data_IF_085499358161
#
_entry.id   IF_085499358161
#
_cell.length_a   1.000
_cell.length_b   1.000
_cell.length_c   1.000
_cell.angle_alpha   90.00
_cell.angle_beta   90.00
_cell.angle_gamma   90.00
#
_symmetry.space_group_name_H-M   'P 1'
#
loop_
_entity.id
_entity.type
_entity.pdbx_description
1 polymer ?
#
# COMPACT_ATOMS: atom_id res chain seq x y z
N UNK A 1 -33.22 -40.15 16.23
CA UNK A 1 -33.66 -39.59 14.59
C UNK A 1 -33.45 -38.00 15.23
N UNK A 2 -32.58 -37.36 14.47
CA UNK A 2 -32.44 -35.82 14.76
C UNK A 2 -33.36 -35.56 13.05
N UNK A 3 -34.06 -34.18 13.33
CA UNK A 3 -34.95 -33.80 12.15
C UNK A 3 -33.79 -32.88 11.21
N UNK A 4 -33.93 -32.75 9.98
CA UNK A 4 -33.15 -32.20 8.81
C UNK A 4 -33.06 -30.66 9.38
N UNK A 5 -31.65 -29.83 9.42
CA UNK A 5 -31.54 -28.91 9.31
C UNK A 5 -31.86 -28.21 7.94
N UNK A 6 -33.15 -27.42 8.35
CA UNK A 6 -33.08 -26.53 7.25
C UNK A 6 -32.26 -25.42 6.45
N UNK A 7 -31.93 -25.84 5.52
CA UNK A 7 -31.25 -24.57 4.77
C UNK A 7 -31.44 -23.65 5.15
N UNK A 8 -30.96 -22.12 5.52
CA UNK A 8 -31.11 -20.98 5.19
C UNK A 8 -30.71 -20.38 4.49
N UNK A 9 -31.97 -19.49 3.74
CA UNK A 9 -32.34 -19.17 2.68
C UNK A 9 -31.10 -17.53 2.23
N UNK A 10 -30.77 -17.38 3.54
CA UNK A 10 -29.65 -16.08 2.78
C UNK A 10 -28.69 -16.52 2.90
N UNK A 11 -27.95 -17.52 1.99
CA UNK A 11 -26.73 -17.33 1.85
C UNK A 11 -26.91 -16.74 0.65
N UNK A 12 -26.24 -15.35 0.50
CA UNK A 12 -25.70 -14.55 -0.81
C UNK A 12 -24.37 -14.86 -0.37
N UNK A 13 -23.55 -15.58 -1.51
CA UNK A 13 -22.49 -15.78 -2.01
C UNK A 13 -22.14 -14.18 -1.77
N UNK A 14 -21.44 -13.72 -0.72
CA UNK A 14 -20.44 -12.79 -0.70
C UNK A 14 -19.27 -12.56 -1.23
N UNK A 15 -19.31 -12.55 -2.50
CA UNK A 15 -18.01 -12.55 -3.19
C UNK A 15 -17.37 -11.32 -2.27
N UNK A 16 -16.65 -11.59 -1.31
CA UNK A 16 -15.67 -10.35 -0.89
C UNK A 16 -14.88 -9.73 -1.90
N UNK A 17 -15.33 -8.23 -2.48
CA UNK A 17 -14.87 -7.92 -3.76
C UNK A 17 -13.54 -7.64 -3.46
N UNK A 18 -12.00 -8.24 -3.82
CA UNK A 18 -10.70 -7.95 -3.86
C UNK A 18 -10.53 -6.36 -3.91
N UNK A 19 -9.62 -6.61 -2.74
CA UNK A 19 -9.68 -4.83 -2.82
C UNK A 19 -8.03 -4.50 -4.50
N UNK A 20 -8.82 -4.69 -5.27
CA UNK A 20 -7.70 -4.13 -6.55
C UNK A 20 -7.94 -3.30 -7.46
N UNK A 21 -9.09 -2.66 -7.24
CA UNK A 21 -9.62 -1.42 -7.93
C UNK A 21 -9.09 -0.19 -8.17
N UNK A 22 -8.67 0.26 -6.92
CA UNK A 22 -8.16 1.98 -6.72
C UNK A 22 -6.50 2.35 -7.22
N UNK A 23 -5.84 1.23 -7.42
CA UNK A 23 -4.27 1.52 -7.18
C UNK A 23 -4.24 1.98 -8.67
N UNK A 24 -5.01 2.10 -10.00
CA UNK A 24 -4.96 2.14 -11.11
C UNK A 24 -4.67 3.92 -11.62
N UNK A 25 -5.65 4.60 -10.66
CA UNK A 25 -5.80 5.93 -10.94
C UNK A 25 -4.58 6.77 -10.10
N UNK A 26 -4.05 6.44 -9.22
CA UNK A 26 -2.86 7.03 -8.75
C UNK A 26 -1.63 6.91 -8.96
N UNK A 27 -1.05 6.64 -9.93
CA UNK A 27 -0.22 5.85 -10.37
C UNK A 27 0.41 6.64 -11.74
N UNK A 28 -0.82 7.03 -12.46
CA UNK A 28 -0.35 7.78 -13.68
C UNK A 28 0.36 8.85 -13.75
N UNK A 29 -0.74 10.15 -12.88
CA UNK A 29 -0.32 11.46 -11.98
C UNK A 29 1.20 11.87 -11.65
N UNK A 30 1.57 10.47 -11.61
CA UNK A 30 2.96 10.49 -10.84
C UNK A 30 3.97 9.35 -10.98
N UNK A 31 4.19 8.84 -12.44
CA UNK A 31 4.91 8.20 -12.73
C UNK A 31 6.21 9.00 -13.62
N UNK A 32 6.14 10.19 -13.61
CA UNK A 32 7.04 10.56 -14.53
C UNK A 32 7.96 11.18 -13.25
N UNK A 33 7.69 11.28 -11.99
CA UNK A 33 7.97 12.19 -10.86
C UNK A 33 9.29 10.40 -10.28
N UNK A 34 9.24 9.48 -10.69
CA UNK A 34 9.04 7.78 -10.38
C UNK A 34 10.48 7.74 -10.96
N UNK A 35 11.72 7.44 -9.46
CA UNK A 35 13.18 7.29 -10.59
C UNK A 35 13.29 5.79 -11.64
N UNK A 36 14.11 5.85 -12.21
CA UNK A 36 14.18 5.37 -13.55
C UNK A 36 15.07 4.16 -12.71
N UNK A 37 15.88 4.17 -11.91
CA UNK A 37 16.87 3.09 -11.35
C UNK A 37 16.47 2.37 -10.36
N UNK A 38 16.70 1.04 -9.94
CA UNK A 38 16.28 -0.30 -9.44
C UNK A 38 16.96 0.56 -8.11
N UNK A 39 18.54 1.01 -8.42
CA UNK A 39 18.93 1.16 -6.53
C UNK A 39 18.30 2.23 -6.02
N UNK A 40 17.42 3.69 -6.59
CA UNK A 40 17.12 4.46 -5.92
C UNK A 40 15.72 4.35 -5.61
N UNK A 41 15.66 4.87 -4.00
CA UNK A 41 14.83 4.69 -3.36
C UNK A 41 13.85 5.78 -3.40
N UNK A 42 12.04 5.67 -2.99
CA UNK A 42 11.22 6.24 -2.94
C UNK A 42 10.59 6.46 -1.68
N UNK A 43 10.07 7.42 -1.47
CA UNK A 43 10.07 7.61 0.26
C UNK A 43 8.31 8.22 -0.08
N UNK A 44 7.10 7.63 0.27
CA UNK A 44 6.17 8.25 0.37
C UNK A 44 6.03 8.73 1.73
N UNK A 45 5.21 10.19 1.59
CA UNK A 45 4.92 10.76 2.80
C UNK A 45 2.98 11.12 2.60
N UNK A 46 2.34 10.04 3.05
CA UNK A 46 0.57 9.77 2.64
C UNK A 46 0.15 11.11 3.79
N UNK A 47 -1.10 11.77 3.33
CA UNK A 47 -1.36 12.70 3.66
C UNK A 47 -3.15 12.17 3.76
N UNK A 48 -3.92 12.57 4.61
CA UNK A 48 -5.12 11.69 4.95
C UNK A 48 -5.60 10.61 4.48
N UNK A 49 -6.71 10.89 3.60
CA UNK A 49 -7.16 9.00 3.33
C UNK A 49 -6.07 8.83 2.26
N UNK A 50 -4.72 9.00 2.08
CA UNK A 50 -3.62 8.38 1.33
C UNK A 50 -2.67 7.35 2.24
N UNK A 51 -2.95 7.62 3.30
CA UNK A 51 -2.80 6.56 4.42
C UNK A 51 -3.36 4.73 3.79
N UNK A 52 -4.79 4.79 3.39
CA UNK A 52 -5.07 3.94 2.96
C UNK A 52 -4.66 2.89 1.84
N UNK A 53 -3.88 4.32 0.95
CA UNK A 53 -2.81 3.56 0.08
C UNK A 53 -1.87 2.55 0.04
N UNK A 54 -1.94 1.47 0.08
CA UNK A 54 -0.98 0.38 0.12
C UNK A 54 -0.08 0.78 -1.74
N UNK A 55 0.61 2.01 -1.18
CA UNK A 55 1.67 2.58 -1.95
C UNK A 55 2.88 1.79 -2.40
N UNK A 56 3.24 0.84 -2.02
CA UNK A 56 4.15 -0.60 -2.61
C UNK A 56 2.90 -1.22 -3.73
N UNK A 57 2.24 -1.71 -3.35
CA UNK A 57 1.21 -2.38 -4.25
C UNK A 57 0.62 -2.05 -5.38
N UNK A 58 0.96 -0.81 -5.97
CA UNK A 58 0.72 0.46 -6.54
C UNK A 58 1.52 -0.25 -8.21
N UNK A 59 0.65 -0.82 -9.52
CA UNK A 59 1.19 -0.86 -10.59
C UNK A 59 1.37 -0.24 -11.51
N UNK A 60 2.62 -0.54 -12.38
CA UNK A 60 2.98 0.14 -13.51
C UNK A 60 1.73 0.43 -14.61
N UNK A 61 2.35 0.83 -15.72
CA UNK A 61 1.10 0.86 -17.03
C UNK A 61 1.01 -0.52 -17.48
N UNK A 62 2.53 -1.38 -16.72
CA UNK A 62 2.89 -3.12 -17.36
C UNK A 62 2.35 -4.05 -16.91
N UNK A 63 1.31 -3.73 -15.60
CA UNK A 63 0.80 -4.32 -14.50
C UNK A 63 1.81 -4.63 -13.69
N UNK A 64 3.38 -4.24 -13.17
CA UNK A 64 4.36 -4.84 -12.51
C UNK A 64 4.27 -3.62 -11.11
N UNK A 65 4.09 -4.49 -10.22
CA UNK A 65 4.26 -3.76 -8.85
C UNK A 65 5.23 -3.08 -8.22
N UNK A 66 5.11 -1.31 -7.68
CA UNK A 66 6.74 -0.83 -7.36
C UNK A 66 7.74 -1.49 -6.56
N UNK A 67 7.00 -2.39 -5.86
CA UNK A 67 8.06 -3.39 -4.65
C UNK A 67 8.62 -4.05 -5.75
N UNK A 68 7.96 -4.67 -6.48
CA UNK A 68 8.96 -5.77 -7.53
C UNK A 68 10.21 -4.90 -8.22
N UNK A 69 10.18 -3.35 -8.56
CA UNK A 69 11.04 -2.61 -9.31
C UNK A 69 12.27 -2.28 -8.54
N UNK A 70 12.04 -1.50 -6.98
CA UNK A 70 12.61 -0.88 -6.12
C UNK A 70 12.32 -0.89 -4.46
N UNK A 71 13.07 -0.30 -3.73
CA UNK A 71 13.20 -0.06 -2.61
C UNK A 71 12.12 0.80 -2.26
N UNK A 72 10.98 0.76 -1.86
CA UNK A 72 9.86 1.78 -1.42
C UNK A 72 9.72 2.04 0.13
N UNK A 73 9.82 2.81 0.72
CA UNK A 73 10.07 3.45 1.60
C UNK A 73 9.10 3.94 2.55
N UNK A 74 8.03 4.29 3.76
CA UNK A 74 7.14 5.21 3.85
C UNK A 74 7.38 5.86 5.58
N UNK A 75 7.20 7.50 5.60
CA UNK A 75 7.44 8.01 6.61
C UNK A 75 5.80 8.93 6.59
N UNK A 76 5.68 8.78 7.73
CA UNK A 76 4.26 9.41 8.59
C UNK A 76 4.70 11.17 8.37
N UNK A 77 5.49 11.85 8.28
CA UNK A 77 6.08 13.35 8.09
C UNK A 77 7.46 13.47 7.68
N UNK A 78 7.31 14.24 6.87
CA UNK A 78 8.78 14.79 6.37
C UNK A 78 9.62 15.39 7.95
N UNK A 79 8.77 15.57 8.83
CA UNK A 79 9.81 15.64 9.94
C UNK A 79 10.53 14.88 10.88
N UNK A 80 9.82 13.56 10.73
CA UNK A 80 10.23 12.03 11.26
C UNK A 80 10.60 11.65 10.27
N UNK A 81 10.74 11.84 9.56
CA UNK A 81 12.36 11.62 8.00
C UNK A 81 13.71 11.93 7.79
N UNK A 82 13.53 13.51 8.36
CA UNK A 82 14.50 14.35 8.90
C UNK A 82 15.17 13.35 9.88
N UNK A 83 14.41 13.17 11.44
CA UNK A 83 14.71 12.08 11.80
C UNK A 83 15.71 11.08 12.13
N UNK A 84 14.58 10.64 10.89
CA UNK A 84 15.78 9.35 10.63
C UNK A 84 16.97 9.54 10.10
N UNK A 85 16.93 10.26 9.06
CA UNK A 85 18.37 10.46 8.30
C UNK A 85 19.13 11.18 9.62
N UNK A 86 18.85 12.28 10.19
CA UNK A 86 20.23 13.05 10.77
C UNK A 86 20.68 12.44 12.10
N UNK A 87 19.13 11.66 12.49
CA UNK A 87 19.75 10.50 14.01
C UNK A 87 19.52 9.16 14.00
N UNK A 88 20.06 8.64 13.48
CA UNK A 88 19.91 6.94 12.87
C UNK A 88 19.10 5.85 14.47
N UNK A 89 17.78 6.43 14.25
CA UNK A 89 17.27 5.42 15.27
C UNK A 89 17.29 4.51 16.48
N UNK A 90 17.79 5.91 17.37
CA UNK A 90 18.03 5.24 18.42
C UNK A 90 16.77 5.28 19.37
N UNK A 91 16.46 3.98 19.08
CA UNK A 91 15.43 3.09 19.69
C UNK A 91 14.78 4.38 21.43
N UNK A 92 14.32 4.64 21.92
CA UNK A 92 13.91 5.23 23.16
C UNK A 92 13.75 4.09 23.84
N UNK A 93 14.38 3.76 24.88
CA UNK A 93 14.41 2.63 26.08
C UNK A 93 13.55 3.42 27.01
N UNK A 94 12.69 2.77 27.15
CA UNK A 94 11.29 2.59 28.10
C UNK A 94 12.01 1.84 29.17
#
# INVERSE_FOLDING_TARGET
>A
MRPPRTANPHRHPTSCPHPKRHSRRIIEPISDLLPQTPEERVIFVPHSELFLVPFPALQDANGTQLIDQRTILTAPAIQVLELTENFGFQAPSF
#
